data_IF_743909058850
#
_entry.id   IF_743909058850
#
_cell.length_a   1.000
_cell.length_b   1.000
_cell.length_c   1.000
_cell.angle_alpha   90.00
_cell.angle_beta   90.00
_cell.angle_gamma   90.00
#
_symmetry.space_group_name_H-M   'P 1'
#
loop_
_entity.id
_entity.type
_entity.pdbx_description
1 polymer ?
#
# COMPACT_ATOMS: atom_id res chain seq x y z
N UNK A 1 11.95 -1.36 8.69
CA UNK A 1 11.00 -0.43 9.38
C UNK A 1 10.00 -0.76 9.35
N UNK A 2 8.66 -0.54 10.30
CA UNK A 2 7.23 -0.67 10.69
C UNK A 2 6.38 0.24 9.75
N UNK A 3 5.57 -0.31 9.22
CA UNK A 3 4.53 0.94 8.22
C UNK A 3 3.46 0.16 8.66
N UNK A 4 2.73 1.14 9.34
CA UNK A 4 0.98 0.77 9.78
C UNK A 4 0.23 1.41 9.28
N UNK A 5 -0.89 0.64 8.77
CA UNK A 5 -1.57 0.99 7.60
C UNK A 5 -3.21 0.84 7.75
N UNK A 6 -4.08 1.64 7.36
CA UNK A 6 -5.38 1.32 6.98
C UNK A 6 -6.09 1.57 6.06
N UNK A 7 -6.43 -0.36 5.47
CA UNK A 7 -6.72 -0.46 4.57
C UNK A 7 -7.97 -0.20 3.52
N UNK A 8 -8.43 0.01 2.84
CA UNK A 8 -9.24 -0.10 2.32
C UNK A 8 -10.20 -1.54 1.88
N UNK A 9 -11.34 -1.80 1.94
CA UNK A 9 -11.80 -2.94 2.15
C UNK A 9 -11.29 -3.93 0.87
N UNK A 10 -11.44 -3.28 -0.54
CA UNK A 10 -10.83 -4.05 -0.93
C UNK A 10 -9.65 -3.83 -1.65
N UNK A 11 -8.56 -2.98 -1.02
CA UNK A 11 -7.33 -3.83 -1.04
C UNK A 11 -7.34 -4.59 0.07
N UNK A 12 -7.88 -4.87 1.06
CA UNK A 12 -7.68 -5.73 2.11
C UNK A 12 -8.37 -7.12 1.84
N UNK A 13 -9.02 -7.27 0.66
CA UNK A 13 -9.39 -8.63 0.48
C UNK A 13 -8.66 -8.87 -0.46
N UNK A 14 -8.31 -7.78 -1.69
CA UNK A 14 -7.46 -8.99 -2.82
C UNK A 14 -5.79 -8.99 -2.24
N UNK A 15 -5.52 -8.28 -1.20
CA UNK A 15 -4.28 -8.46 -0.60
C UNK A 15 -4.53 -10.43 -0.04
N UNK A 16 -5.50 -10.29 1.01
CA UNK A 16 -5.88 -11.96 1.26
C UNK A 16 -5.69 -12.81 0.84
N UNK A 17 -6.29 -12.59 -0.66
CA UNK A 17 -6.23 -13.65 -1.49
C UNK A 17 -4.72 -13.88 -1.75
N UNK A 18 -4.47 -12.89 -1.89
CA UNK A 18 -2.60 -13.17 -2.88
C UNK A 18 -1.84 -13.53 -1.37
N UNK A 19 -2.13 -13.63 -0.20
CA UNK A 19 -1.17 -14.10 0.99
C UNK A 19 -1.42 -15.78 1.31
N UNK A 20 -0.57 -16.02 0.65
CA UNK A 20 -0.46 -17.61 1.28
C UNK A 20 0.83 -18.22 2.85
N UNK A 21 1.67 -17.35 2.97
CA UNK A 21 3.03 -17.89 4.17
C UNK A 21 2.50 -16.37 4.97
N UNK A 22 3.32 -16.52 6.31
CA UNK A 22 3.24 -15.57 7.23
C UNK A 22 4.56 -14.60 6.31
N UNK A 23 4.68 -13.24 6.46
CA UNK A 23 5.37 -12.60 5.41
C UNK A 23 4.95 -11.90 4.43
N UNK A 24 4.77 -12.71 3.30
CA UNK A 24 4.11 -12.45 2.26
C UNK A 24 3.31 -10.81 2.13
N UNK A 25 2.57 -10.65 2.88
CA UNK A 25 1.54 -9.46 3.22
C UNK A 25 2.65 -8.02 3.21
N UNK A 26 4.18 -8.50 4.37
CA UNK A 26 5.05 -7.27 4.02
C UNK A 26 6.01 -7.22 2.84
N UNK A 27 6.49 -8.41 2.25
CA UNK A 27 6.54 -8.55 0.52
C UNK A 27 5.77 -7.70 0.05
N UNK A 28 4.60 -8.07 -0.35
CA UNK A 28 3.75 -7.40 -1.52
C UNK A 28 3.57 -5.81 -0.83
N UNK A 29 3.34 -5.68 0.27
CA UNK A 29 3.61 -4.12 0.46
C UNK A 29 4.76 -3.56 0.09
N UNK A 30 6.04 -4.01 0.19
CA UNK A 30 7.31 -3.42 0.08
C UNK A 30 7.28 -3.61 -1.80
N UNK A 31 6.86 -4.61 -1.86
CA UNK A 31 6.94 -4.79 -3.70
C UNK A 31 6.37 -3.45 -4.35
N UNK A 32 5.11 -3.42 -3.89
CA UNK A 32 3.73 -2.69 -4.49
C UNK A 32 4.43 -0.87 -4.50
N UNK A 33 5.01 -1.01 -2.87
CA UNK A 33 5.75 0.68 -2.67
C UNK A 33 7.07 0.93 -3.65
N UNK A 34 7.67 -0.06 -3.87
CA UNK A 34 9.02 0.03 -4.97
C UNK A 34 8.67 -0.27 -6.22
N UNK A 35 8.17 -1.20 -6.49
CA UNK A 35 7.63 -0.59 -8.34
C UNK A 35 6.62 0.13 -8.50
N UNK A 36 5.51 0.40 -8.13
CA UNK A 36 4.58 1.19 -8.83
C UNK A 36 5.35 2.83 -8.43
N UNK A 37 4.86 3.51 -9.82
CA UNK A 37 5.39 4.79 -9.66
C UNK A 37 4.61 6.02 -8.38
N UNK A 38 5.09 5.81 -7.32
CA UNK A 38 3.89 7.04 -6.75
C UNK A 38 3.72 8.38 -6.73
N UNK A 39 5.02 9.06 -7.70
CA UNK A 39 5.01 10.10 -8.44
C UNK A 39 3.86 10.32 -9.33
N UNK A 40 2.98 9.50 -9.75
CA UNK A 40 2.24 9.66 -11.11
C UNK A 40 0.91 8.20 -10.65
N UNK A 41 0.86 7.51 -10.15
CA UNK A 41 -0.18 7.00 -9.73
C UNK A 41 -1.63 7.04 -9.28
N UNK A 42 -2.91 7.25 -9.66
CA UNK A 42 -4.17 7.74 -9.39
C UNK A 42 -3.90 7.71 -7.88
N UNK A 43 -4.13 8.72 -7.24
CA UNK A 43 -4.78 8.88 -6.03
C UNK A 43 -6.47 8.48 -6.46
N UNK A 44 -6.64 7.46 -5.20
CA UNK A 44 -8.27 7.41 -5.07
C UNK A 44 -8.66 7.95 -3.41
N UNK A 45 -9.22 9.05 -3.26
CA UNK A 45 -9.77 9.48 -2.51
C UNK A 45 -10.63 8.96 -0.87
N UNK A 46 -11.10 7.90 -1.40
CA UNK A 46 -11.92 6.81 -0.90
C UNK A 46 -10.70 6.52 0.61
N UNK A 47 -11.39 7.23 1.72
CA UNK A 47 -11.24 7.06 2.93
C UNK A 47 -11.19 5.54 3.39
N UNK A 48 -10.62 4.69 4.60
CA UNK A 48 -11.30 3.46 4.83
C UNK A 48 -12.12 3.66 6.03
N UNK A 49 -13.08 3.21 6.03
CA UNK A 49 -14.05 3.12 6.77
C UNK A 49 -13.91 3.34 8.12
N UNK A 50 -15.06 3.34 8.87
CA UNK A 50 -15.02 3.62 10.78
C UNK A 50 -14.04 2.28 11.59
N UNK A 51 -14.13 1.16 10.60
CA UNK A 51 -13.40 -0.04 11.58
C UNK A 51 -12.46 -0.90 10.23
N UNK A 52 -11.51 0.49 9.12
CA UNK A 52 -10.78 -0.30 8.79
C UNK A 52 -9.65 -1.45 9.29
N UNK A 53 -9.38 -2.52 8.36
CA UNK A 53 -9.05 -3.37 8.47
C UNK A 53 -7.09 -2.76 8.68
N UNK A 54 -6.78 -3.41 9.55
CA UNK A 54 -5.48 -2.14 9.80
C UNK A 54 -3.76 -3.47 9.83
N UNK A 55 -3.24 -3.19 9.26
CA UNK A 55 -1.97 -4.02 8.85
C UNK A 55 -0.82 -3.08 9.36
N UNK A 56 0.22 -4.10 9.68
CA UNK A 56 1.36 -3.51 9.87
C UNK A 56 2.42 -4.46 9.00
N UNK A 57 2.97 -3.78 8.45
CA UNK A 57 3.68 -4.35 7.37
C UNK A 57 5.71 -4.09 7.86
N UNK A 58 6.75 -5.06 7.58
CA UNK A 58 7.88 -4.79 7.70
C UNK A 58 8.42 -4.24 6.31
N UNK A 59 8.63 -3.39 6.03
CA UNK A 59 9.17 -2.71 5.13
C UNK A 59 10.97 -2.34 4.51
N UNK A 60 11.23 -2.26 3.89
CA UNK A 60 12.52 -1.66 3.87
C UNK A 60 12.91 -0.25 4.39
N UNK A 61 13.95 0.11 4.37
CA UNK A 61 13.75 1.65 4.85
C UNK A 61 13.68 2.43 3.27
N UNK A 62 14.49 1.73 2.08
CA UNK A 62 13.49 2.54 0.85
C UNK A 62 12.51 2.45 0.56
N UNK A 63 11.77 1.72 0.07
CA UNK A 63 10.24 1.79 0.14
C UNK A 63 10.02 2.70 1.55
N UNK A 64 9.86 2.99 2.88
CA UNK A 64 9.49 3.69 3.55
C UNK A 64 10.30 5.36 2.97
N UNK A 65 11.50 5.78 3.20
CA UNK A 65 11.55 6.85 2.13
C UNK A 65 10.58 7.10 1.09
N UNK A 66 10.37 6.36 0.52
CA UNK A 66 9.53 6.47 -0.69
C UNK A 66 8.28 6.61 -1.08
N UNK A 67 7.62 6.17 -0.20
CA UNK A 67 6.39 6.54 0.47
C UNK A 67 5.92 7.51 0.85
N UNK A 68 6.91 7.80 1.84
CA UNK A 68 6.77 9.25 2.64
C UNK A 68 7.01 10.31 1.46
N UNK A 69 7.97 10.67 1.37
CA UNK A 69 8.73 11.52 0.28
C UNK A 69 7.30 11.73 -0.95
N UNK A 70 7.15 10.92 -1.58
CA UNK A 70 6.19 10.77 -2.55
C UNK A 70 4.78 11.45 -1.78
N UNK A 71 4.11 11.15 -0.88
CA UNK A 71 3.46 12.00 0.05
C UNK A 71 3.28 12.99 -0.02
N UNK A 72 4.46 13.44 0.68
CA UNK A 72 4.73 14.88 1.00
C UNK A 72 4.82 15.57 -0.45
N UNK A 73 5.38 15.18 -1.57
CA UNK A 73 5.20 16.11 -2.45
C UNK A 73 3.52 16.00 -2.97
N UNK A 74 2.81 15.20 -3.33
CA UNK A 74 1.95 15.27 -3.74
C UNK A 74 0.57 15.83 -2.86
N UNK A 75 0.88 16.02 -1.63
CA UNK A 75 -0.17 16.73 -0.86
C UNK A 75 -0.91 15.54 -0.27
N UNK A 76 -0.46 14.52 -0.33
CA UNK A 76 -1.84 13.51 0.32
C UNK A 76 -1.05 12.65 1.93
N UNK A 77 -2.23 11.81 2.29
CA UNK A 77 -1.33 11.31 3.32
C UNK A 77 -0.69 9.74 2.88
N UNK A 78 0.09 9.27 3.28
CA UNK A 78 0.52 7.85 3.51
C UNK A 78 -0.55 7.00 3.02
N UNK A 79 -1.50 6.64 4.14
CA UNK A 79 -2.52 5.89 3.95
C UNK A 79 -3.15 5.92 2.35
N UNK A 80 -3.42 7.50 2.11
CA UNK A 80 -4.12 7.41 0.49
C UNK A 80 -3.17 6.47 -0.13
N UNK A 81 -2.04 7.15 -0.33
CA UNK A 81 -0.77 6.99 -1.33
C UNK A 81 -0.07 5.46 -1.30
N UNK A 82 -0.38 5.11 -0.40
CA UNK A 82 -0.20 3.35 -0.16
C UNK A 82 -1.03 2.52 -0.72
N UNK A 83 -2.67 2.49 -0.38
CA UNK A 83 -3.90 2.07 -0.80
C UNK A 83 -3.94 2.05 -2.37
N UNK A 84 -3.49 3.47 -3.10
CA UNK A 84 -3.17 3.54 -4.52
C UNK A 84 -2.40 2.73 -4.70
N UNK A 85 -1.34 2.74 -4.47
CA UNK A 85 -0.11 2.27 -5.16
C UNK A 85 -0.58 0.31 -4.89
N UNK A 86 -0.84 -0.01 -3.93
CA UNK A 86 -1.52 -1.16 -3.43
C UNK A 86 -2.41 -2.15 -4.66
N UNK A 87 -3.54 -1.04 -4.63
CA UNK A 87 -4.58 -1.10 -5.62
C UNK A 87 -4.20 -1.39 -7.13
N UNK A 88 -3.15 -0.40 -7.48
CA UNK A 88 -2.89 -0.59 -8.97
C UNK A 88 -1.40 -1.55 -9.07
N UNK A 89 -0.98 -2.24 -8.06
CA UNK A 89 -0.30 -3.16 -7.97
C UNK A 89 -0.49 -4.49 -8.32
N UNK A 90 -1.76 -4.42 -7.45
CA UNK A 90 -2.75 -5.66 -7.12
C UNK A 90 -3.19 -5.95 -8.83
N UNK A 91 -4.20 -5.00 -9.21
CA UNK A 91 -4.30 -4.82 -10.62
C UNK A 91 -3.24 -5.69 -11.60
N UNK A 92 -2.47 -5.13 -11.33
CA UNK A 92 -1.40 -5.22 -12.28
C UNK A 92 -0.81 -7.08 -12.33
N UNK A 93 -0.82 -7.39 -11.16
CA UNK A 93 -0.41 -8.38 -10.65
C UNK A 93 -1.66 -9.82 -11.16
N UNK A 94 -3.01 -9.36 -10.90
CA UNK A 94 -4.25 -10.19 -11.20
C UNK A 94 -4.41 -10.33 -12.80
N UNK A 95 -3.71 -9.57 -13.60
CA UNK A 95 -4.16 -9.32 -15.32
C UNK A 95 -3.52 -9.70 -15.40
#
# INVERSE_FOLDING_TARGET
>A
MRLFLRLTSDVNDRLRVMMRYRGDLSRCVDAALTSTNLGTVELDPVMPGKKPPALTAVISGRANARIRSAAKQRGCTVTVLANSALRKWLGEEDG
#
